data_IF_091186264596
#
_entry.id   IF_091186264596
#
_cell.length_a   1.000
_cell.length_b   1.000
_cell.length_c   1.000
_cell.angle_alpha   90.00
_cell.angle_beta   90.00
_cell.angle_gamma   90.00
#
_symmetry.space_group_name_H-M   'P 1'
#
loop_
_entity.id
_entity.type
_entity.pdbx_description
1 polymer ?
#
# COMPACT_ATOMS: atom_id res chain seq x y z
N UNK A 1 7.19 12.31 -4.86
CA UNK A 1 8.96 11.77 -3.86
C UNK A 1 10.06 11.90 -3.82
N UNK A 2 10.68 11.99 -2.42
CA UNK A 2 11.48 12.06 -2.59
C UNK A 2 12.47 11.20 -1.64
N UNK A 3 13.47 10.52 -2.39
CA UNK A 3 14.66 9.49 -1.46
C UNK A 3 15.56 10.06 -0.25
N UNK A 4 15.29 9.63 1.30
CA UNK A 4 16.04 10.06 2.15
C UNK A 4 17.17 9.30 2.64
N UNK A 5 18.39 10.06 2.45
CA UNK A 5 19.43 9.25 3.00
C UNK A 5 19.92 9.28 4.20
N UNK A 6 19.17 9.02 5.47
CA UNK A 6 19.46 8.73 6.70
C UNK A 6 19.28 7.87 7.57
N UNK A 7 20.11 7.29 7.48
CA UNK A 7 20.17 5.36 7.79
C UNK A 7 19.70 5.58 9.33
N UNK A 8 19.31 6.29 10.43
CA UNK A 8 19.38 6.30 11.41
C UNK A 8 17.38 6.00 11.79
N UNK A 9 16.69 7.21 10.85
CA UNK A 9 15.29 7.10 10.28
C UNK A 9 15.10 5.96 9.82
N UNK A 10 15.67 5.42 8.75
CA UNK A 10 15.63 4.11 8.29
C UNK A 10 15.59 3.05 9.16
N UNK A 11 16.40 2.93 9.88
CA UNK A 11 16.47 1.58 11.11
C UNK A 11 15.44 1.93 12.29
N UNK A 12 15.26 3.02 12.31
CA UNK A 12 14.07 3.59 13.66
C UNK A 12 12.61 2.89 12.70
N UNK A 13 12.43 3.26 11.63
CA UNK A 13 11.04 2.62 11.07
C UNK A 13 10.75 1.58 10.50
N UNK A 14 12.12 0.10 10.46
CA UNK A 14 12.31 -0.84 10.22
C UNK A 14 12.02 -1.58 11.25
N UNK A 15 12.58 -1.20 12.59
CA UNK A 15 12.07 -1.59 13.55
C UNK A 15 10.75 -0.97 14.09
N UNK A 16 10.04 -0.05 14.28
CA UNK A 16 8.49 0.33 14.45
C UNK A 16 7.35 -0.46 13.87
N UNK A 17 7.56 -0.62 12.40
CA UNK A 17 6.51 -1.17 11.36
C UNK A 17 7.33 -2.67 11.49
N UNK A 18 8.15 -3.31 11.88
CA UNK A 18 8.01 -4.46 11.73
C UNK A 18 8.59 -5.06 10.57
N UNK A 19 9.06 -4.29 9.51
CA UNK A 19 9.52 -4.91 8.41
C UNK A 19 10.21 -5.81 8.15
N UNK A 20 11.51 -5.90 9.09
CA UNK A 20 12.29 -7.15 8.65
C UNK A 20 11.45 -8.43 9.30
N UNK A 21 10.97 -8.78 9.70
CA UNK A 21 9.82 -9.76 9.79
C UNK A 21 8.77 -10.14 9.03
N UNK A 22 8.92 -9.40 7.70
CA UNK A 22 8.61 -9.78 6.88
C UNK A 22 8.86 -10.85 5.84
N UNK A 23 10.03 -10.84 5.83
CA UNK A 23 11.18 -11.55 4.82
C UNK A 23 12.06 -13.01 5.78
N UNK A 24 12.34 -13.63 5.31
CA UNK A 24 12.88 -14.63 5.54
C UNK A 24 14.64 -14.60 5.77
N UNK A 25 14.70 -13.80 4.82
CA UNK A 25 16.20 -13.24 4.85
C UNK A 25 16.65 -11.61 5.05
N UNK A 26 17.50 -10.92 5.26
CA UNK A 26 17.85 -9.50 5.56
C UNK A 26 17.73 -9.06 4.07
N UNK A 27 16.56 -7.59 4.36
CA UNK A 27 16.96 -7.28 2.87
C UNK A 27 17.24 -5.33 3.55
N UNK A 28 17.67 -5.51 4.35
CA UNK A 28 18.01 -4.32 5.35
C UNK A 28 19.10 -3.38 4.39
N UNK A 29 20.05 -3.98 3.95
CA UNK A 29 21.30 -2.91 2.94
C UNK A 29 20.52 -2.41 1.68
N UNK A 30 19.85 -3.23 0.68
CA UNK A 30 18.87 -2.59 -0.16
C UNK A 30 17.84 -2.06 0.19
N UNK A 31 17.37 -2.20 1.31
CA UNK A 31 16.04 -1.29 1.75
C UNK A 31 16.60 0.43 1.39
N UNK A 32 15.41 1.31 0.43
CA UNK A 32 15.84 2.78 0.94
C UNK A 32 14.52 3.21 1.16
N UNK A 33 14.92 4.42 1.81
CA UNK A 33 13.52 5.38 2.24
C UNK A 33 13.21 6.25 1.47
N UNK A 34 11.77 6.23 1.48
CA UNK A 34 11.21 7.31 0.75
C UNK A 34 10.21 8.19 1.39
N UNK A 35 9.49 9.25 1.06
CA UNK A 35 9.08 10.25 1.49
C UNK A 35 7.99 10.74 0.24
N UNK A 36 7.30 10.96 0.93
CA UNK A 36 6.07 11.30 -0.37
C UNK A 36 5.03 12.43 1.02
N UNK A 37 5.04 13.67 0.50
CA UNK A 37 4.19 14.53 0.92
C UNK A 37 2.17 14.42 0.50
N UNK A 38 1.46 14.91 1.21
CA UNK A 38 0.15 15.20 0.78
C UNK A 38 0.03 15.00 -0.86
N UNK A 39 -0.61 14.38 -1.74
CA UNK A 39 -1.05 14.76 -3.03
C UNK A 39 0.48 13.47 -4.04
N UNK A 40 1.06 13.64 -3.15
CA UNK A 40 2.33 12.71 -4.03
C UNK A 40 1.53 11.21 -4.56
N UNK A 41 2.22 11.04 -5.67
CA UNK A 41 1.40 9.55 -6.43
C UNK A 41 3.08 8.62 -5.24
N UNK A 42 2.34 7.55 -4.93
CA UNK A 42 3.32 6.38 -4.31
C UNK A 42 3.71 5.45 -5.72
N UNK A 43 1.97 5.21 -6.81
CA UNK A 43 2.18 3.86 -7.86
C UNK A 43 1.29 4.99 -8.59
N UNK A 44 1.81 5.13 -10.11
CA UNK A 44 0.81 6.19 -11.03
C UNK A 44 0.35 5.02 -11.87
N UNK A 45 -1.17 5.35 -11.81
CA UNK A 45 -1.95 4.71 -12.63
C UNK A 45 -1.23 4.39 -14.05
N UNK A 46 -1.15 2.98 -14.59
CA UNK A 46 -1.04 2.51 -15.90
C UNK A 46 0.92 2.74 -15.80
N UNK A 47 1.37 2.76 -14.72
CA UNK A 47 2.50 2.54 -14.77
C UNK A 47 3.34 1.83 -13.55
N UNK A 48 4.02 0.62 -14.50
CA UNK A 48 4.52 -0.25 -13.63
C UNK A 48 5.55 0.36 -12.47
N UNK A 49 4.90 -0.32 -10.79
CA UNK A 49 6.24 0.42 -10.07
C UNK A 49 7.46 -0.27 -10.05
N UNK A 50 8.57 0.39 -9.90
CA UNK A 50 9.89 0.09 -9.74
C UNK A 50 10.29 -0.60 -8.06
N UNK A 51 9.30 -0.32 -7.44
CA UNK A 51 9.97 -0.34 -6.18
C UNK A 51 8.79 -1.15 -5.43
N UNK A 52 8.64 -2.22 -4.48
CA UNK A 52 7.80 -2.74 -3.22
C UNK A 52 7.83 -1.58 -2.38
N UNK A 53 6.72 -1.03 -2.34
CA UNK A 53 7.21 -0.34 -0.94
C UNK A 53 6.35 -1.03 0.08
N UNK A 54 6.94 -0.13 1.33
CA UNK A 54 5.86 -0.81 2.86
C UNK A 54 5.90 0.72 3.49
N UNK A 55 4.83 0.95 3.40
CA UNK A 55 4.04 2.52 3.99
C UNK A 55 4.44 1.79 5.85
N UNK A 56 5.43 2.53 6.53
CA UNK A 56 5.63 2.78 7.72
C UNK A 56 4.98 3.95 8.66
N UNK A 57 4.36 4.96 7.76
CA UNK A 57 3.72 5.89 8.90
C UNK A 57 2.59 6.79 7.38
N UNK A 58 1.79 7.01 7.69
CA UNK A 58 0.51 8.00 7.24
C UNK A 58 -0.30 7.06 6.00
N UNK A 59 -1.26 7.59 5.50
CA UNK A 59 -2.21 6.98 4.66
C UNK A 59 -2.15 7.10 3.20
N UNK A 60 -2.78 6.42 2.55
CA UNK A 60 -2.93 6.70 1.18
C UNK A 60 -4.32 6.43 0.08
N UNK A 61 -4.56 6.56 -0.68
CA UNK A 61 -5.92 6.27 -1.13
C UNK A 61 -5.56 5.36 -2.74
N UNK A 62 -6.33 4.07 -2.87
CA UNK A 62 -6.46 3.81 -3.92
C UNK A 62 -7.60 4.16 -4.96
N UNK A 63 -7.17 4.10 -5.92
CA UNK A 63 -8.48 4.66 -6.96
C UNK A 63 -8.04 4.56 -8.14
N UNK A 64 -8.48 4.08 -9.09
CA UNK A 64 -8.89 4.32 -10.73
C UNK A 64 -9.89 5.42 -11.39
N UNK A 65 -9.33 5.67 -12.62
CA UNK A 65 -9.48 6.55 -13.16
C UNK A 65 -10.76 5.85 -14.34
N UNK A 66 -12.16 5.69 -14.71
CA UNK A 66 -12.64 5.62 -15.66
C UNK A 66 -12.82 5.78 -16.84
N UNK A 67 -13.42 5.16 -17.55
CA UNK A 67 -13.19 5.79 -18.84
C UNK A 67 -13.73 6.48 -19.83
N UNK A 68 -14.41 7.15 -18.53
CA UNK A 68 -15.95 8.23 -18.45
C UNK A 68 -14.98 9.70 -17.79
N UNK A 69 -13.98 9.40 -17.55
CA UNK A 69 -13.03 10.33 -16.95
C UNK A 69 -13.17 10.56 -15.00
N UNK A 70 -14.11 9.51 -14.57
CA UNK A 70 -14.45 9.68 -12.90
C UNK A 70 -13.91 9.18 -12.38
N UNK A 71 -12.90 9.39 -11.24
CA UNK A 71 -12.13 8.81 -10.57
C UNK A 71 -13.23 7.77 -9.51
N UNK A 72 -12.71 6.81 -9.41
CA UNK A 72 -13.47 5.49 -8.25
C UNK A 72 -12.36 5.00 -7.44
N UNK A 73 -12.38 5.76 -6.21
CA UNK A 73 -11.93 5.00 -4.94
C UNK A 73 -12.44 3.70 -5.15
N UNK A 74 -11.26 3.24 -4.71
CA UNK A 74 -11.07 1.82 -4.35
C UNK A 74 -11.19 1.29 -2.98
N UNK A 75 -9.74 1.89 -2.00
CA UNK A 75 -9.78 1.56 -0.94
C UNK A 75 -8.89 2.15 -0.49
N UNK A 76 -8.56 2.47 0.94
CA UNK A 76 -7.56 3.27 2.13
C UNK A 76 -6.40 2.09 2.31
N UNK A 77 -5.16 2.85 2.30
CA UNK A 77 -3.92 2.41 2.44
C UNK A 77 -3.65 2.65 4.22
N UNK A 78 -3.92 2.43 5.16
CA UNK A 78 -2.89 2.99 6.67
C UNK A 78 -1.74 1.87 6.92
N UNK A 79 -0.70 2.80 7.52
CA UNK A 79 0.66 2.39 7.77
C UNK A 79 0.49 1.38 9.27
N UNK A 80 0.82 -0.09 8.78
CA UNK A 80 1.72 -0.73 7.94
C UNK A 80 1.46 -1.25 7.18
N UNK A 81 1.53 -1.11 5.66
CA UNK A 81 0.85 -2.11 4.85
C UNK A 81 1.72 -2.27 3.71
N UNK A 82 1.96 -2.99 2.84
CA UNK A 82 2.82 -2.98 1.74
C UNK A 82 1.69 -2.45 0.31
N UNK A 83 2.75 -1.75 -0.83
CA UNK A 83 1.98 -1.31 -1.51
C UNK A 83 3.00 -1.52 -3.10
N UNK A 84 2.16 -2.17 -3.91
CA UNK A 84 3.14 -2.66 -5.16
C UNK A 84 3.17 -4.01 -5.10
N UNK A 85 2.52 -4.96 -4.66
CA UNK A 85 2.52 -6.28 -4.01
C UNK A 85 1.54 -6.80 -5.21
N UNK A 86 0.92 -6.19 -5.64
CA UNK A 86 -0.14 -6.96 -6.92
C UNK A 86 0.66 -6.92 -8.11
N UNK A 87 1.45 -5.79 -8.09
CA UNK A 87 2.26 -5.74 -9.42
C UNK A 87 3.76 -6.78 -9.29
N UNK A 88 4.05 -6.95 -7.87
CA UNK A 88 4.95 -7.69 -7.81
C UNK A 88 4.83 -9.11 -8.19
N UNK A 89 3.45 -9.66 -8.07
CA UNK A 89 3.02 -10.94 -8.48
C UNK A 89 2.72 -11.52 -9.79
N UNK A 90 2.06 -9.92 -10.42
CA UNK A 90 1.27 -10.53 -11.35
C UNK A 90 1.94 -9.08 -12.56
N UNK A 91 2.98 -9.12 -13.37
CA UNK A 91 3.60 -8.07 -14.16
C UNK A 91 2.63 -7.53 -15.05
N UNK A 92 1.43 -8.45 -15.75
CA UNK A 92 0.88 -8.27 -16.69
C UNK A 92 -0.49 -7.71 -15.89
N UNK A 93 -0.63 -7.28 -14.77
CA UNK A 93 -1.48 -6.41 -14.00
C UNK A 93 -1.36 -4.95 -14.06
N UNK A 94 -1.88 -3.98 -14.89
CA UNK A 94 -2.25 -2.58 -15.07
C UNK A 94 -2.52 -1.96 -13.47
N UNK A 95 -1.71 -1.56 -13.46
CA UNK A 95 -1.09 -0.72 -12.21
C UNK A 95 -2.10 0.35 -11.56
N UNK A 96 -2.76 0.22 -10.46
CA UNK A 96 -4.03 1.39 -9.95
C UNK A 96 -3.08 2.46 -9.61
N UNK A 97 -4.01 3.89 -9.42
CA UNK A 97 -3.23 4.76 -8.53
C UNK A 97 -3.16 4.88 -6.94
N UNK A 98 -2.16 4.67 -6.62
CA UNK A 98 -1.67 4.90 -5.03
C UNK A 98 -1.58 6.58 -4.57
N UNK A 99 -2.27 7.38 -4.27
CA UNK A 99 -1.42 8.51 -4.07
C UNK A 99 -1.87 8.82 -1.88
N UNK A 100 -1.06 9.45 -1.81
CA UNK A 100 -0.54 10.05 -0.42
C UNK A 100 -1.82 10.76 0.37
N UNK A 101 -2.74 10.59 0.87
CA UNK A 101 -3.38 11.29 1.85
C UNK A 101 -2.96 12.67 2.65
N UNK A 102 -1.89 11.97 3.39
CA UNK A 102 -1.39 12.82 4.35
C UNK A 102 0.57 12.60 3.99
N UNK A 103 0.91 13.33 4.68
CA UNK A 103 3.09 12.80 5.02
C UNK A 103 2.96 11.31 4.87
N UNK A 104 3.74 10.77 4.10
CA UNK A 104 3.97 9.16 4.34
C UNK A 104 5.12 8.84 4.07
N UNK A 105 5.35 7.94 4.39
CA UNK A 105 7.18 7.15 4.81
C UNK A 105 7.32 5.84 4.21
N UNK A 106 7.72 5.32 3.55
CA UNK A 106 7.98 4.06 2.87
C UNK A 106 9.69 3.93 2.71
N UNK A 107 9.49 2.54 3.61
CA UNK A 107 10.77 1.49 3.21
C UNK A 107 10.49 1.26 2.01
N UNK A 108 11.21 0.97 0.63
CA UNK A 108 11.60 0.62 -0.32
C UNK A 108 12.49 -0.68 -0.99
N UNK A 109 11.83 -1.48 -1.90
CA UNK A 109 12.61 -2.76 -1.83
C UNK A 109 12.69 -2.46 -3.99
N UNK A 110 13.97 -2.55 -4.18
CA UNK A 110 13.87 -2.72 -6.37
C UNK A 110 13.24 -3.67 -6.26
N UNK A 111 12.03 -3.41 -7.26
CA UNK A 111 11.25 -4.88 -7.69
C UNK A 111 12.32 -5.95 -8.69
N UNK A 112 13.27 -4.98 -9.60
CA UNK A 112 13.98 -5.89 -10.81
C UNK A 112 15.25 -7.01 -9.72
N UNK A 113 15.42 -6.47 -8.30
CA UNK A 113 16.26 -7.42 -8.08
C UNK A 113 15.73 -8.53 -6.95
N UNK A 114 14.54 -7.43 -6.27
CA UNK A 114 13.77 -8.64 -5.11
C UNK A 114 12.59 -9.33 -5.47
N UNK A 115 12.11 -9.15 -6.84
CA UNK A 115 10.99 -10.01 -7.51
C UNK A 115 11.33 -11.71 -7.32
N UNK A 116 12.44 -12.50 -8.29
CA UNK A 116 12.55 -13.53 -7.78
C UNK A 116 12.62 -14.13 -6.41
N UNK A 117 13.48 -13.45 -5.32
CA UNK A 117 13.75 -13.77 -4.42
C UNK A 117 12.50 -14.08 -3.55
N UNK A 118 11.79 -12.87 -3.46
CA UNK A 118 10.44 -12.33 -2.57
C UNK A 118 8.96 -13.61 -3.23
N UNK A 119 8.99 -13.58 -4.67
CA UNK A 119 8.68 -14.67 -4.60
C UNK A 119 8.49 -16.63 -4.57
N UNK A 120 9.77 -16.67 -3.77
CA UNK A 120 10.32 -17.73 -3.52
C UNK A 120 10.75 -17.28 -2.04
N UNK A 121 10.33 -16.04 -1.07
CA UNK A 121 10.30 -16.40 0.57
C UNK A 121 8.95 -16.58 1.21
N UNK A 122 8.96 -17.68 1.25
CA UNK A 122 7.53 -18.47 1.34
C UNK A 122 6.62 -17.65 3.19
N UNK A 123 8.20 -17.07 3.82
CA UNK A 123 7.63 -16.19 5.30
C UNK A 123 6.40 -15.19 4.58
N UNK A 124 7.59 -14.32 3.20
CA UNK A 124 6.56 -13.24 2.72
C UNK A 124 5.50 -13.57 2.17
N UNK A 125 5.82 -15.01 1.11
CA UNK A 125 4.56 -15.43 0.87
C UNK A 125 3.24 -15.13 1.34
N UNK A 126 3.38 -15.59 2.57
CA UNK A 126 2.32 -16.11 3.80
C UNK A 126 2.06 -15.04 4.46
N UNK A 127 2.59 -13.86 4.55
CA UNK A 127 2.46 -12.50 5.74
C UNK A 127 1.53 -11.87 4.11
N UNK A 128 1.99 -11.69 2.91
CA UNK A 128 1.57 -11.51 1.75
C UNK A 128 -0.23 -11.97 1.12
N UNK A 129 -0.43 -13.43 1.38
CA UNK A 129 -1.50 -13.89 0.92
C UNK A 129 -2.62 -13.61 2.35
N UNK A 130 -1.93 -13.27 3.46
CA UNK A 130 -2.98 -13.28 4.77
C UNK A 130 -3.44 -11.39 4.53
N UNK A 131 -2.14 -10.68 4.51
CA UNK A 131 -2.52 -9.30 4.18
C UNK A 131 -3.90 -8.69 2.79
N UNK A 132 -3.76 -9.86 1.77
CA UNK A 132 -4.46 -9.74 0.29
C UNK A 132 -5.68 -10.42 0.87
N UNK A 133 -5.93 -11.50 1.39
CA UNK A 133 -6.99 -11.89 1.91
C UNK A 133 -7.73 -10.64 2.86
N UNK A 134 -7.28 -10.15 3.45
CA UNK A 134 -7.74 -8.95 4.57
C UNK A 134 -8.59 -8.31 3.69
N UNK A 135 -7.38 -7.35 2.82
CA UNK A 135 -7.98 -6.26 1.78
C UNK A 135 -8.87 -6.77 0.97
N UNK A 136 -9.33 -8.13 0.49
CA UNK A 136 -10.03 -8.50 -0.32
C UNK A 136 -11.51 -8.71 0.12
N UNK A 137 -11.90 -9.56 1.87
CA UNK A 137 -12.47 -9.45 2.12
C UNK A 137 -13.24 -8.36 2.61
N UNK A 138 -12.03 -6.84 3.43
CA UNK A 138 -12.98 -5.44 3.29
C UNK A 138 -13.80 -5.16 2.01
N UNK A 139 -13.14 -5.36 1.05
CA UNK A 139 -13.49 -4.81 -0.74
C UNK A 139 -14.85 -5.44 -0.79
N UNK A 140 -14.82 -7.19 -0.30
CA UNK A 140 -16.36 -7.60 -0.10
C UNK A 140 -17.27 -7.07 0.86
N UNK A 141 -17.01 -6.73 1.40
CA UNK A 141 -18.03 -6.03 2.70
C UNK A 141 -18.26 -4.51 2.18
N UNK A 142 -17.30 -4.01 1.53
CA UNK A 142 -17.86 -2.20 1.22
C UNK A 142 -18.49 -2.29 -0.05
N UNK A 143 -18.21 -3.17 -1.25
CA UNK A 143 -19.12 -3.72 -1.88
C UNK A 143 -20.74 -4.06 -2.00
N UNK A 144 -20.69 -5.27 -1.27
CA UNK A 144 -22.22 -5.52 -0.45
C UNK A 144 -22.92 -4.68 0.38
N UNK A 145 -22.57 -3.78 1.31
CA UNK A 145 -22.84 -2.71 1.71
C UNK A 145 -23.46 -1.66 0.70
N UNK A 146 -22.41 -1.15 -0.08
CA UNK A 146 -22.45 -0.16 -0.99
C UNK A 146 -23.96 -0.63 -2.56
N UNK A 147 -24.09 -1.66 -2.60
CA UNK A 147 -25.00 -2.53 -2.98
C UNK A 147 -27.11 -2.17 -1.98
N UNK A 148 -26.26 -2.67 -1.36
CA UNK A 148 -27.43 -3.01 -0.14
C UNK A 148 -28.48 -1.58 0.45
N UNK A 149 -27.81 -0.70 0.82
CA UNK A 149 -28.06 0.28 1.61
C UNK A 149 -28.49 1.96 1.13
N UNK A 150 -29.06 2.57 1.13
CA UNK A 150 -29.54 4.01 0.78
C UNK A 150 -28.42 5.05 0.42
N UNK A 151 -28.35 5.97 0.06
CA UNK A 151 -27.50 6.64 -0.59
C UNK A 151 -26.12 6.94 0.74
N UNK A 152 -27.41 7.51 2.29
CA UNK A 152 -27.20 8.33 2.95
C UNK A 152 -26.47 7.16 3.89
N UNK A 153 -26.92 6.03 3.89
CA UNK A 153 -26.28 5.18 5.20
C UNK A 153 -24.87 4.93 4.31
N UNK A 154 -24.68 5.06 3.06
CA UNK A 154 -23.25 4.80 2.28
C UNK A 154 -22.47 5.79 2.73
N UNK A 155 -22.99 6.92 2.60
CA UNK A 155 -22.15 8.37 2.94
C UNK A 155 -21.21 8.05 4.80
N UNK A 156 -22.33 8.06 5.44
CA UNK A 156 -22.07 7.80 7.04
C UNK A 156 -21.09 6.38 7.20
N UNK A 157 -21.41 5.23 5.93
CA UNK A 157 -20.26 4.67 6.42
C UNK A 157 -18.96 5.08 5.85
N UNK A 158 -18.91 5.63 4.76
CA UNK A 158 -17.71 6.15 3.97
C UNK A 158 -16.67 7.16 5.09
N UNK A 159 -17.88 8.21 5.87
CA UNK A 159 -17.42 9.06 6.98
C UNK A 159 -16.83 8.42 7.83
N UNK A 160 -17.16 7.41 8.23
CA UNK A 160 -16.85 6.37 9.87
C UNK A 160 -15.48 5.80 9.00
N UNK A 161 -15.45 4.99 7.96
CA UNK A 161 -14.04 4.70 7.50
C UNK A 161 -13.24 5.73 7.38
N UNK A 162 -13.42 7.07 6.89
CA UNK A 162 -12.54 7.77 7.17
C UNK A 162 -11.65 8.57 8.17
N UNK A 163 -13.09 8.28 9.34
CA UNK A 163 -12.32 8.89 10.34
C UNK A 163 -11.69 7.27 11.46
N UNK A 164 -12.00 6.44 11.12
CA UNK A 164 -11.25 4.79 11.68
C UNK A 164 -9.87 5.00 11.46
N UNK A 165 -8.93 5.96 10.95
CA UNK A 165 -7.59 6.28 11.17
C UNK A 165 -6.85 6.73 11.94
N UNK A 166 -7.98 7.44 13.10
CA UNK A 166 -8.05 8.43 14.16
C UNK A 166 -7.61 7.54 15.27
N UNK A 167 -8.22 5.98 15.41
CA UNK A 167 -8.34 5.45 16.64
C UNK A 167 -7.60 4.41 17.01
N UNK A 168 -6.25 4.30 16.74
CA UNK A 168 -4.99 3.29 16.53
C UNK A 168 -4.17 3.72 16.78
#
# INVERSE_FOLDING_TARGET
MKEIHNNDLKQQLMSESAFKDCFSTDVSADTRLFHFLARDYIVQEGQQPSWLFYLTRGRARLYATLANGRVSLIDFFAAPCFIGEIELIDKDHEPRAVQAIEECWCLALPMKHYRPLLLNDTLFLRKLCVTLSHKNYRNIVSLTQNQSFPLVNRLAAFILLSQEGDLY
#
